data_IF_211097147677
#
_entry.id   IF_211097147677
#
_cell.length_a   1.000
_cell.length_b   1.000
_cell.length_c   1.000
_cell.angle_alpha   90.00
_cell.angle_beta   90.00
_cell.angle_gamma   90.00
#
_symmetry.space_group_name_H-M   'P 1'
#
loop_
_entity.id
_entity.type
_entity.pdbx_description
1 polymer ?
#
# COMPACT_ATOMS: atom_id res chain seq x y z
N UNK A 1 -3.53 -15.91 8.60
CA UNK A 1 -4.54 -14.79 7.23
C UNK A 1 -5.19 -15.56 6.30
N UNK A 2 -6.04 -14.05 6.12
CA UNK A 2 -7.45 -14.83 5.20
C UNK A 2 -7.24 -13.85 4.07
N UNK A 3 -6.81 -14.68 2.85
CA UNK A 3 -7.02 -13.96 1.35
C UNK A 3 -8.57 -14.39 0.78
N UNK A 4 -8.74 -13.35 -0.14
CA UNK A 4 -9.77 -13.65 -0.69
C UNK A 4 -9.15 -13.19 -2.34
N UNK A 5 -9.57 -14.61 -3.04
CA UNK A 5 -9.06 -14.50 -4.53
C UNK A 5 -9.73 -13.63 -5.16
N UNK A 6 -9.12 -12.65 -6.28
CA UNK A 6 -9.68 -11.93 -7.07
C UNK A 6 -10.20 -12.79 -8.38
N UNK A 7 -11.62 -11.93 -8.24
CA UNK A 7 -12.22 -12.69 -9.58
C UNK A 7 -11.78 -11.59 -10.79
N UNK A 8 -10.69 -12.33 -11.63
CA UNK A 8 -9.89 -11.52 -12.99
C UNK A 8 -11.07 -11.28 -14.15
N UNK A 9 -12.20 -11.74 -13.89
CA UNK A 9 -13.00 -11.75 -15.06
C UNK A 9 -14.26 -10.36 -15.07
N UNK A 10 -14.55 -9.81 -13.80
CA UNK A 10 -15.15 -9.20 -13.41
C UNK A 10 -14.36 -7.86 -12.70
N UNK A 11 -12.95 -7.54 -12.32
CA UNK A 11 -11.72 -6.97 -11.84
C UNK A 11 -12.09 -5.81 -12.95
N UNK A 12 -11.88 -4.72 -12.76
CA UNK A 12 -11.83 -3.34 -13.58
C UNK A 12 -10.56 -3.10 -14.04
N UNK A 13 -9.47 -3.34 -13.11
CA UNK A 13 -7.61 -3.12 -13.05
C UNK A 13 -7.33 -4.41 -14.22
N UNK A 14 -8.51 -5.55 -15.02
CA UNK A 14 -7.63 -6.16 -15.72
C UNK A 14 -6.28 -6.11 -16.52
N UNK A 15 -7.27 -5.62 -17.45
CA UNK A 15 -6.12 -5.18 -18.16
C UNK A 15 -4.65 -4.44 -17.85
N UNK A 16 -4.46 -2.82 -16.70
CA UNK A 16 -3.75 -2.56 -16.31
C UNK A 16 -2.94 -3.38 -15.71
N UNK A 17 -3.16 -4.85 -15.23
CA UNK A 17 -2.45 -5.58 -14.30
C UNK A 17 -1.55 -6.14 -15.40
N UNK A 18 -2.81 -6.93 -16.18
CA UNK A 18 -1.85 -7.87 -17.46
C UNK A 18 -0.49 -6.89 -18.24
N UNK A 19 -0.98 -5.87 -18.67
CA UNK A 19 0.02 -5.00 -19.23
C UNK A 19 1.17 -4.03 -18.24
N UNK A 20 0.75 -3.96 -17.01
CA UNK A 20 2.28 -3.45 -16.31
C UNK A 20 3.05 -4.77 -15.59
N UNK A 21 2.62 -6.23 -14.79
CA UNK A 21 2.61 -7.31 -14.67
C UNK A 21 3.21 -8.19 -15.51
N UNK A 22 2.91 -8.33 -16.57
CA UNK A 22 3.21 -9.25 -17.88
C UNK A 22 4.26 -8.84 -19.03
N UNK A 23 3.48 -8.05 -19.57
CA UNK A 23 3.45 -7.26 -20.99
C UNK A 23 4.90 -6.21 -20.79
N UNK A 24 4.46 -5.61 -19.34
CA UNK A 24 5.76 -3.96 -19.65
C UNK A 24 5.86 -4.12 -18.33
N UNK A 25 6.85 -4.94 -17.25
CA UNK A 25 6.61 -5.20 -15.76
C UNK A 25 7.66 -3.82 -15.64
N UNK A 26 7.27 -3.06 -15.15
CA UNK A 26 7.73 -1.80 -14.54
C UNK A 26 7.21 -1.63 -13.06
N UNK A 27 8.02 -0.59 -12.06
CA UNK A 27 8.17 -0.46 -10.53
C UNK A 27 8.62 1.44 -10.77
N UNK A 28 7.90 1.44 -9.79
CA UNK A 28 8.36 3.65 -9.72
C UNK A 28 8.69 3.69 -7.83
N UNK A 29 9.24 4.44 -7.93
CA UNK A 29 8.97 5.31 -6.22
C UNK A 29 8.95 6.89 -6.02
N UNK A 30 8.47 7.22 -5.24
CA UNK A 30 8.29 8.62 -4.89
C UNK A 30 8.49 9.21 -3.77
N UNK A 31 9.66 10.16 -3.30
CA UNK A 31 9.56 10.58 -2.15
C UNK A 31 8.76 12.00 -1.94
N UNK A 32 8.04 12.24 -0.86
CA UNK A 32 7.67 13.09 -0.18
C UNK A 32 7.84 13.14 1.14
N UNK A 33 7.68 14.83 1.78
CA UNK A 33 8.11 15.35 2.84
C UNK A 33 6.83 15.22 3.51
N UNK A 34 6.90 14.66 4.64
CA UNK A 34 5.40 14.32 5.41
C UNK A 34 5.29 15.22 6.43
N UNK A 35 4.75 16.07 7.29
CA UNK A 35 4.30 17.04 8.58
C UNK A 35 4.51 15.64 9.95
N UNK A 36 5.02 15.74 10.44
CA UNK A 36 5.02 14.57 11.74
C UNK A 36 5.04 15.45 13.26
N UNK A 37 4.59 16.85 13.11
CA UNK A 37 4.26 17.91 14.03
C UNK A 37 4.10 17.36 15.23
N UNK A 38 2.74 16.21 14.86
CA UNK A 38 1.62 16.25 15.61
C UNK A 38 1.97 14.53 16.61
N UNK A 39 2.96 14.03 16.16
CA UNK A 39 3.67 12.99 16.66
C UNK A 39 4.44 13.40 17.79
N UNK A 40 5.35 14.37 17.70
CA UNK A 40 6.13 15.04 18.05
C UNK A 40 5.36 15.92 19.16
N UNK A 41 4.27 16.93 19.34
CA UNK A 41 3.49 17.30 19.74
C UNK A 41 2.97 15.95 21.38
N UNK A 42 2.33 15.02 20.58
CA UNK A 42 1.83 13.79 22.00
C UNK A 42 2.60 13.02 22.28
N UNK A 43 4.24 13.73 22.62
CA UNK A 43 5.33 12.95 22.76
C UNK A 43 5.32 11.44 22.69
N UNK A 44 5.20 11.05 21.62
CA UNK A 44 5.01 9.36 21.07
C UNK A 44 6.41 8.86 20.50
N UNK A 45 7.03 7.94 20.60
CA UNK A 45 7.92 7.53 20.25
C UNK A 45 8.09 7.41 18.95
N UNK A 46 8.74 7.71 18.21
CA UNK A 46 8.93 8.09 16.52
C UNK A 46 8.54 7.13 15.81
N UNK A 47 9.39 6.06 16.08
CA UNK A 47 9.77 5.04 15.80
C UNK A 47 8.43 3.76 15.37
N UNK A 48 7.57 3.23 16.58
CA UNK A 48 6.84 2.44 16.87
C UNK A 48 5.20 3.30 16.16
N UNK A 49 5.54 4.82 16.45
CA UNK A 49 4.40 5.51 16.14
C UNK A 49 4.55 5.52 14.52
N UNK A 50 5.57 5.74 13.42
CA UNK A 50 5.37 5.53 12.30
C UNK A 50 5.41 3.95 11.51
N UNK A 51 5.92 3.52 11.96
CA UNK A 51 5.47 1.85 12.29
C UNK A 51 4.01 1.76 12.16
N UNK A 52 3.34 2.02 13.22
CA UNK A 52 2.03 1.62 12.95
C UNK A 52 0.85 2.68 12.54
N UNK A 53 1.20 3.98 12.10
CA UNK A 53 0.36 4.65 11.06
C UNK A 53 0.66 4.23 9.65
N UNK A 54 2.01 3.92 9.14
CA UNK A 54 1.79 3.17 8.06
C UNK A 54 1.08 1.89 7.93
N UNK A 55 1.37 0.68 8.51
CA UNK A 55 1.07 -0.48 8.64
C UNK A 55 -0.63 -0.31 8.65
N UNK A 56 -1.18 0.57 9.52
CA UNK A 56 -2.57 1.06 9.42
C UNK A 56 -3.06 1.33 8.12
N UNK A 57 -2.69 2.62 7.53
CA UNK A 57 -2.98 2.78 5.84
C UNK A 57 -2.87 1.50 5.14
N UNK A 58 -1.21 0.62 4.96
CA UNK A 58 -1.63 -0.31 4.26
C UNK A 58 -2.54 -1.16 4.51
N UNK A 59 -2.76 -1.70 5.69
CA UNK A 59 -3.98 -2.72 5.79
C UNK A 59 -5.59 -2.10 5.49
N UNK A 60 -5.74 -0.97 5.41
CA UNK A 60 -7.45 -0.12 5.15
C UNK A 60 -6.91 -0.80 3.45
N UNK A 61 -6.11 -0.42 2.59
CA UNK A 61 -6.43 -0.92 1.17
C UNK A 61 -6.08 -1.93 0.69
N UNK A 62 -7.18 -2.36 -0.12
CA UNK A 62 -6.19 -4.10 -0.47
C UNK A 62 -5.56 -4.14 -1.53
N UNK A 63 -5.20 -2.78 -2.34
CA UNK A 63 -4.61 -2.28 -3.37
C UNK A 63 -2.57 -2.75 -2.94
N UNK A 64 -2.52 -2.85 -1.14
CA UNK A 64 -1.60 -2.96 -1.04
C UNK A 64 -1.16 -4.51 -0.23
N UNK A 65 -2.02 -5.29 -0.71
CA UNK A 65 -2.04 -6.50 0.04
C UNK A 65 -2.27 -7.67 -0.72
N UNK A 66 -1.82 -7.12 -1.91
CA UNK A 66 -2.21 -8.10 -3.00
C UNK A 66 -0.56 -9.16 -3.19
N UNK A 67 -1.08 -10.64 -3.22
CA UNK A 67 -0.07 -11.27 -3.68
C UNK A 67 -0.46 -12.53 -4.87
N UNK A 68 1.35 -12.92 -5.22
CA UNK A 68 0.76 -13.99 -6.33
C UNK A 68 1.19 -15.84 -5.58
#
# INVERSE_FOLDING_TARGET
>A
MVFEKIDRNSWKRKEYFEHYFTNIPCTYSMTVKVDITQIKKKQMKLYPAMLYYITTIVNRHSEFRTAI
#
